data_IF_521978785230
#
_entry.id   IF_521978785230
#
_cell.length_a   1.000
_cell.length_b   1.000
_cell.length_c   1.000
_cell.angle_alpha   90.00
_cell.angle_beta   90.00
_cell.angle_gamma   90.00
#
_symmetry.space_group_name_H-M   'P 1'
#
loop_
_entity.id
_entity.type
_entity.pdbx_description
1 polymer ?
#
# COMPACT_ATOMS: atom_id res chain seq x y z
N UNK A 1 33.28 14.37 -19.21
CA UNK A 1 31.70 14.35 -19.13
C UNK A 1 30.99 13.40 -18.48
N UNK A 2 30.57 13.04 -17.80
CA UNK A 2 29.37 11.96 -17.42
C UNK A 2 28.68 11.08 -18.50
N UNK A 3 28.17 10.01 -18.94
CA UNK A 3 27.53 9.23 -19.97
C UNK A 3 26.51 9.26 -18.75
N UNK A 4 25.38 9.40 -19.10
CA UNK A 4 24.10 9.05 -18.32
C UNK A 4 23.21 8.38 -18.90
N UNK A 5 22.86 7.80 -20.36
CA UNK A 5 22.30 7.54 -21.42
C UNK A 5 22.87 7.29 -22.18
N UNK A 6 22.29 5.79 -22.76
CA UNK A 6 23.06 5.36 -24.18
C UNK A 6 21.82 4.83 -25.11
N UNK A 7 22.05 4.38 -26.11
CA UNK A 7 21.48 3.26 -27.01
C UNK A 7 22.09 2.40 -27.71
N UNK A 8 21.62 1.37 -27.14
CA UNK A 8 22.08 -0.05 -27.93
C UNK A 8 21.46 -1.00 -28.80
N UNK A 9 22.26 -2.05 -29.96
CA UNK A 9 21.55 -2.59 -30.70
C UNK A 9 22.22 -3.95 -30.11
N UNK A 10 21.60 -5.21 -29.99
CA UNK A 10 21.59 -6.39 -30.33
C UNK A 10 21.45 -7.55 -31.80
N UNK A 11 22.93 -7.57 -32.16
CA UNK A 11 22.68 -8.49 -33.16
C UNK A 11 23.34 -9.54 -32.83
N UNK A 12 22.82 -10.52 -33.86
CA UNK A 12 23.03 -12.14 -34.05
C UNK A 12 24.56 -12.46 -34.39
N UNK A 13 25.26 -13.04 -33.80
CA UNK A 13 26.59 -12.97 -34.14
C UNK A 13 27.06 -13.78 -35.33
N UNK A 14 26.12 -14.65 -35.74
CA UNK A 14 26.25 -15.41 -37.01
C UNK A 14 25.67 -14.86 -38.47
N UNK A 15 25.06 -13.94 -37.92
CA UNK A 15 24.15 -13.53 -39.34
C UNK A 15 24.63 -11.51 -39.55
N UNK A 16 25.29 -10.88 -38.41
CA UNK A 16 25.14 -9.57 -37.70
C UNK A 16 24.09 -8.81 -38.06
N UNK A 17 22.92 -10.07 -38.01
CA UNK A 17 21.39 -9.31 -38.25
C UNK A 17 20.70 -8.79 -36.59
N UNK A 18 20.32 -7.42 -36.63
CA UNK A 18 20.30 -6.93 -35.72
C UNK A 18 18.76 -7.17 -35.27
N UNK A 19 18.54 -7.45 -34.05
CA UNK A 19 17.16 -8.04 -33.68
C UNK A 19 16.65 -7.50 -32.25
N UNK A 20 17.27 -6.34 -32.03
CA UNK A 20 16.83 -5.38 -30.54
C UNK A 20 17.40 -4.33 -30.48
N UNK A 21 16.95 -3.29 -30.18
CA UNK A 21 17.25 -1.89 -29.88
C UNK A 21 16.65 -1.70 -28.89
N UNK A 22 17.71 -0.93 -28.02
CA UNK A 22 17.31 -0.47 -26.55
C UNK A 22 17.97 0.84 -26.05
N UNK A 23 17.18 1.39 -25.50
CA UNK A 23 18.01 2.05 -24.47
C UNK A 23 18.17 2.22 -23.17
N UNK A 24 19.63 2.79 -22.55
CA UNK A 24 19.94 1.98 -21.35
C UNK A 24 20.82 3.20 -20.52
N UNK A 25 21.28 2.59 -19.14
CA UNK A 25 22.18 3.36 -18.89
C UNK A 25 22.84 2.92 -18.06
N UNK A 26 23.70 3.17 -17.35
CA UNK A 26 25.05 2.21 -16.30
C UNK A 26 24.97 0.66 -17.29
N UNK A 27 25.31 -0.72 -17.03
CA UNK A 27 25.11 -1.73 -17.22
C UNK A 27 24.07 -2.15 -17.90
N UNK A 28 22.68 -1.52 -17.98
CA UNK A 28 21.33 -2.41 -18.42
C UNK A 28 21.54 -2.94 -19.58
N UNK A 29 22.38 -2.96 -20.85
CA UNK A 29 22.49 -3.61 -21.85
C UNK A 29 22.75 -4.95 -21.42
N UNK A 30 23.50 -5.30 -20.72
CA UNK A 30 23.98 -6.40 -20.38
C UNK A 30 22.88 -7.49 -19.19
N UNK A 31 21.93 -6.59 -18.70
CA UNK A 31 20.94 -7.44 -18.05
C UNK A 31 19.86 -8.13 -18.28
N UNK A 32 19.71 -8.16 -19.91
CA UNK A 32 19.04 -8.73 -20.59
C UNK A 32 19.68 -10.19 -20.63
N UNK A 33 21.10 -10.40 -20.97
CA UNK A 33 21.25 -11.67 -20.90
C UNK A 33 21.23 -12.61 -19.64
N UNK A 34 21.14 -12.01 -18.55
CA UNK A 34 20.90 -12.31 -17.60
C UNK A 34 19.54 -12.67 -17.27
N UNK A 35 18.83 -12.00 -17.85
CA UNK A 35 17.29 -12.23 -17.54
C UNK A 35 16.73 -13.05 -18.79
N UNK A 36 17.41 -13.36 -19.68
CA UNK A 36 16.95 -14.47 -20.77
C UNK A 36 17.46 -15.62 -19.84
N UNK A 37 18.92 -15.50 -19.58
CA UNK A 37 19.36 -17.27 -18.50
C UNK A 37 18.56 -17.17 -17.67
N UNK A 38 17.17 -16.55 -16.66
CA UNK A 38 16.43 -16.83 -15.95
C UNK A 38 15.32 -17.36 -16.67
N UNK A 39 14.82 -18.73 -15.82
CA UNK A 39 13.10 -18.74 -16.26
C UNK A 39 12.21 -17.87 -16.01
N UNK A 40 11.59 -17.50 -16.09
CA UNK A 40 10.78 -16.55 -16.03
C UNK A 40 9.78 -16.02 -17.55
N UNK A 41 8.81 -16.00 -17.27
CA UNK A 41 7.66 -15.66 -18.53
C UNK A 41 7.47 -14.02 -18.58
N UNK A 42 8.21 -13.36 -17.51
CA UNK A 42 7.83 -12.33 -17.43
C UNK A 42 9.17 -11.17 -18.61
N UNK A 43 8.28 -9.91 -19.08
CA UNK A 43 9.12 -9.26 -20.31
C UNK A 43 8.68 -9.88 -21.54
N UNK A 44 9.64 -9.04 -22.69
CA UNK A 44 10.22 -9.32 -24.01
C UNK A 44 10.76 -11.11 -24.40
N UNK A 45 9.39 -12.15 -24.70
CA UNK A 45 9.67 -13.29 -24.66
C UNK A 45 10.66 -13.28 -25.93
N UNK A 46 9.97 -12.75 -27.12
CA UNK A 46 10.92 -12.84 -28.25
C UNK A 46 12.28 -12.77 -28.02
N UNK A 47 12.62 -11.75 -27.36
CA UNK A 47 13.83 -11.06 -27.24
C UNK A 47 14.60 -12.37 -26.70
N UNK A 48 14.02 -12.95 -25.21
CA UNK A 48 14.37 -13.70 -24.73
C UNK A 48 14.96 -14.69 -25.39
N UNK A 49 14.03 -15.39 -26.30
CA UNK A 49 14.15 -16.60 -27.01
C UNK A 49 15.03 -16.49 -28.12
N UNK A 50 15.09 -15.33 -29.06
CA UNK A 50 16.33 -15.08 -29.46
C UNK A 50 17.98 -14.96 -28.80
N UNK A 51 17.96 -14.20 -27.95
CA UNK A 51 19.16 -14.16 -26.91
C UNK A 51 19.25 -16.14 -26.47
N UNK A 52 18.46 -16.98 -26.23
CA UNK A 52 18.45 -17.90 -25.61
C UNK A 52 18.62 -19.05 -26.83
N UNK A 53 18.47 -18.96 -28.06
CA UNK A 53 19.09 -19.54 -29.13
C UNK A 53 20.46 -19.45 -29.29
N UNK A 54 20.71 -18.08 -29.27
CA UNK A 54 22.11 -18.11 -29.58
C UNK A 54 23.34 -18.55 -28.77
N UNK A 55 22.60 -18.57 -26.96
CA UNK A 55 23.38 -18.96 -26.52
C UNK A 55 23.73 -20.09 -26.40
N UNK A 56 22.61 -21.22 -26.22
CA UNK A 56 22.10 -22.66 -27.23
C UNK A 56 23.68 -22.96 -28.10
N UNK A 57 23.97 -22.29 -28.91
CA UNK A 57 24.78 -22.31 -29.88
C UNK A 57 26.48 -22.01 -29.88
N UNK A 58 26.38 -21.59 -28.23
CA UNK A 58 27.96 -21.58 -27.39
C UNK A 58 28.04 -20.20 -27.61
N UNK A 59 27.25 -19.47 -28.28
CA UNK A 59 27.89 -17.72 -29.07
C UNK A 59 27.38 -16.92 -27.78
N UNK A 60 27.52 -15.44 -28.12
CA UNK A 60 26.53 -14.51 -27.55
C UNK A 60 26.17 -13.43 -28.20
N UNK A 61 25.71 -12.85 -28.23
CA UNK A 61 24.82 -11.74 -28.80
C UNK A 61 25.70 -10.77 -29.29
N UNK A 62 25.97 -9.73 -30.05
CA UNK A 62 27.12 -8.73 -29.74
C UNK A 62 25.99 -7.90 -29.55
N UNK A 63 26.73 -6.72 -28.54
CA UNK A 63 25.91 -5.67 -27.93
C UNK A 63 26.88 -4.66 -28.54
N UNK A 64 26.03 -3.30 -29.07
CA UNK A 64 26.58 -2.20 -29.77
C UNK A 64 26.14 -0.94 -29.20
N UNK A 65 26.91 -0.19 -28.82
CA UNK A 65 26.49 1.27 -28.20
C UNK A 65 26.92 1.89 -29.55
N UNK A 66 25.25 2.23 -29.81
CA UNK A 66 25.19 3.67 -31.32
C UNK A 66 25.07 5.07 -31.22
N UNK A 67 24.88 5.28 -29.61
CA UNK A 67 24.72 6.94 -29.40
C UNK A 67 24.91 6.68 -27.93
N UNK A 68 25.32 8.10 -27.65
CA UNK A 68 25.50 8.43 -26.26
C UNK A 68 25.09 9.33 -25.93
N UNK A 69 24.11 10.37 -24.55
CA UNK A 69 23.93 11.48 -24.54
C UNK A 69 23.94 11.61 -23.18
N UNK A 70 23.62 12.81 -22.83
CA UNK A 70 23.64 13.12 -21.54
C UNK A 70 21.80 13.27 -21.01
N UNK A 71 20.91 13.74 -22.17
CA UNK A 71 19.37 13.94 -21.83
C UNK A 71 19.20 12.69 -22.72
N UNK A 72 17.65 12.12 -21.56
CA UNK A 72 17.26 11.06 -21.74
C UNK A 72 16.70 11.12 -22.86
N UNK A 73 15.79 12.15 -23.11
CA UNK A 73 14.75 12.14 -23.77
C UNK A 73 15.31 12.22 -25.47
N UNK A 74 16.71 12.36 -25.64
CA UNK A 74 17.41 12.40 -27.23
C UNK A 74 17.95 10.74 -27.15
N UNK A 75 17.78 9.88 -26.28
CA UNK A 75 18.07 8.90 -26.24
C UNK A 75 16.90 8.03 -26.63
N UNK A 76 15.39 8.31 -26.29
CA UNK A 76 14.14 8.25 -26.05
C UNK A 76 14.01 8.24 -27.78
N UNK A 77 14.15 9.71 -28.36
CA UNK A 77 14.52 9.74 -29.44
C UNK A 77 15.32 8.71 -30.78
N UNK A 78 16.21 8.83 -30.28
CA UNK A 78 17.33 7.88 -31.00
C UNK A 78 16.21 6.91 -31.24
N UNK A 79 16.91 5.90 -29.72
CA UNK A 79 16.13 4.25 -29.69
C UNK A 79 14.71 4.59 -30.59
N UNK A 80 13.65 5.01 -30.68
CA UNK A 80 11.96 5.23 -31.84
C UNK A 80 12.95 5.24 -33.09
N UNK A 81 13.61 6.15 -33.76
CA UNK A 81 14.11 6.13 -34.82
C UNK A 81 14.82 5.44 -35.23
N UNK A 82 15.47 4.74 -34.53
CA UNK A 82 16.14 3.24 -35.04
C UNK A 82 14.76 1.83 -34.96
N UNK A 83 14.20 2.03 -34.38
CA UNK A 83 12.86 1.05 -34.20
C UNK A 83 12.30 0.96 -35.48
N UNK A 84 11.93 2.37 -36.28
CA UNK A 84 11.61 2.96 -36.80
C UNK A 84 12.78 2.45 -38.67
N UNK A 85 13.73 2.90 -38.25
CA UNK A 85 14.78 2.39 -39.55
C UNK A 85 14.70 0.73 -39.89
N UNK A 86 14.79 0.03 -38.50
CA UNK A 86 15.03 -1.21 -38.75
C UNK A 86 13.64 -2.74 -39.09
N UNK A 87 12.59 -1.38 -38.55
CA UNK A 87 11.47 -2.74 -38.61
C UNK A 87 10.99 -3.74 -37.23
N UNK A 88 9.73 -3.90 -37.11
CA UNK A 88 9.46 -4.44 -36.14
C UNK A 88 8.68 -5.50 -36.75
N UNK A 89 9.10 -7.05 -36.65
CA UNK A 89 8.33 -8.59 -36.50
C UNK A 89 7.38 -8.73 -36.51
N UNK A 90 6.72 -8.31 -35.54
CA UNK A 90 5.25 -8.31 -35.10
C UNK A 90 4.73 -7.69 -36.21
N UNK A 91 5.15 -6.45 -36.96
CA UNK A 91 4.04 -5.71 -38.22
C UNK A 91 4.72 -6.43 -39.49
N UNK A 92 5.68 -7.16 -39.35
CA UNK A 92 5.84 -7.84 -40.88
C UNK A 92 7.00 -6.37 -41.32
N UNK A 93 7.25 -5.36 -40.83
CA UNK A 93 7.94 -4.76 -41.53
C UNK A 93 9.61 -4.91 -41.19
N UNK A 94 9.97 -5.46 -40.44
CA UNK A 94 11.69 -6.02 -40.06
C UNK A 94 12.11 -6.78 -39.24
N UNK A 95 13.01 -6.91 -38.24
CA UNK A 95 13.19 -8.32 -37.71
C UNK A 95 13.68 -8.08 -36.35
N UNK A 96 13.09 -6.50 -35.64
CA UNK A 96 13.30 -6.52 -34.29
C UNK A 96 12.73 -7.15 -33.79
N UNK A 97 13.14 -7.45 -32.43
CA UNK A 97 11.87 -7.95 -31.28
C UNK A 97 11.42 -7.30 -30.29
N UNK A 98 11.53 -5.59 -30.47
CA UNK A 98 10.72 -4.98 -29.82
C UNK A 98 9.10 -4.69 -29.54
N UNK A 99 8.87 -4.66 -28.65
CA UNK A 99 7.48 -4.89 -28.77
C UNK A 99 6.52 -3.19 -29.08
N UNK A 100 7.19 -2.00 -28.96
CA UNK A 100 7.04 -0.88 -29.01
C UNK A 100 8.01 -0.13 -29.93
N UNK A 101 7.35 1.06 -30.17
CA UNK A 101 7.75 1.79 -31.15
C UNK A 101 9.16 2.31 -30.72
N UNK A 102 9.02 2.63 -29.54
CA UNK A 102 10.50 3.68 -28.71
C UNK A 102 10.05 5.05 -28.83
N UNK A 103 10.88 6.04 -28.50
CA UNK A 103 10.32 7.02 -28.65
C UNK A 103 9.46 7.66 -27.19
N UNK A 104 8.52 6.71 -26.68
CA UNK A 104 7.83 6.89 -25.53
C UNK A 104 8.21 5.69 -24.75
N UNK A 105 9.18 6.88 -23.58
CA UNK A 105 9.61 5.75 -21.94
C UNK A 105 8.27 5.51 -21.69
N UNK A 106 8.68 4.46 -20.66
CA UNK A 106 7.86 3.68 -19.78
C UNK A 106 6.98 5.34 -19.23
N UNK A 107 6.33 5.98 -19.62
CA UNK A 107 5.88 7.31 -19.38
C UNK A 107 4.64 7.31 -18.43
N UNK A 108 4.48 6.85 -17.21
CA UNK A 108 3.62 7.49 -16.85
C UNK A 108 2.35 8.55 -17.08
N UNK A 109 1.40 8.01 -17.21
CA UNK A 109 0.19 7.79 -18.69
C UNK A 109 -0.24 9.51 -18.15
N UNK A 110 -0.24 10.21 -19.43
CA UNK A 110 -0.59 11.69 -18.98
C UNK A 110 -1.22 12.07 -18.28
N UNK A 111 -1.36 13.28 -17.91
CA UNK A 111 -2.34 13.66 -16.62
C UNK A 111 -4.24 13.23 -17.23
N UNK A 112 -4.35 13.52 -18.57
CA UNK A 112 -5.14 13.33 -18.87
C UNK A 112 -5.70 11.89 -19.17
N UNK A 113 -4.83 10.79 -19.46
CA UNK A 113 -5.07 9.77 -19.32
C UNK A 113 -5.11 9.02 -18.30
N UNK A 114 -4.94 9.10 -17.02
CA UNK A 114 -4.98 8.90 -15.69
C UNK A 114 -5.76 9.49 -15.26
N UNK A 115 -6.69 10.51 -15.55
CA UNK A 115 -8.10 10.88 -15.31
C UNK A 115 -9.00 10.09 -16.27
N UNK A 116 -8.70 9.58 -17.56
CA UNK A 116 -9.61 8.96 -18.15
C UNK A 116 -9.82 7.42 -17.35
N UNK A 117 -9.39 6.79 -17.35
CA UNK A 117 -8.89 5.53 -16.39
C UNK A 117 -9.26 5.27 -15.18
N UNK A 118 -8.94 6.71 -14.06
CA UNK A 118 -9.31 6.99 -12.86
C UNK A 118 -11.50 7.50 -13.51
N UNK A 119 -11.37 8.27 -14.08
CA UNK A 119 -13.09 8.02 -14.07
C UNK A 119 -13.90 7.17 -14.46
N UNK A 120 -13.46 6.06 -15.65
CA UNK A 120 -13.62 5.12 -16.14
C UNK A 120 -13.54 3.33 -14.85
N UNK A 121 -13.20 3.84 -14.12
CA UNK A 121 -12.78 3.15 -12.46
C UNK A 121 -13.74 3.16 -11.33
N UNK A 122 -14.09 4.77 -11.46
CA UNK A 122 -14.78 5.35 -10.05
C UNK A 122 -16.22 4.64 -10.02
N UNK A 123 -16.32 4.27 -8.96
CA UNK A 123 -17.62 3.75 -8.45
C UNK A 123 -18.46 2.40 -9.08
N UNK A 124 -16.62 1.82 -9.70
CA UNK A 124 -17.06 0.23 -9.86
C UNK A 124 -16.47 -0.14 -8.85
N UNK A 125 -18.07 -0.85 -8.34
CA UNK A 125 -17.68 -1.86 -7.21
C UNK A 125 -17.33 -3.41 -7.21
N UNK A 126 -16.79 -4.33 -6.85
CA UNK A 126 -16.17 -5.54 -6.99
C UNK A 126 -17.34 -6.36 -6.94
N UNK A 127 -17.45 -7.38 -7.53
CA UNK A 127 -18.62 -8.23 -7.62
C UNK A 127 -18.72 -9.13 -5.97
N UNK A 128 -19.75 -9.67 -6.48
CA UNK A 128 -19.88 -10.39 -4.78
C UNK A 128 -18.76 -11.85 -4.89
N UNK A 129 -18.41 -12.28 -6.00
CA UNK A 129 -17.34 -13.30 -6.46
C UNK A 129 -16.16 -13.03 -6.39
N UNK A 130 -15.67 -11.73 -6.59
CA UNK A 130 -14.68 -11.17 -6.59
C UNK A 130 -14.49 -10.61 -5.08
N UNK A 131 -15.38 -10.71 -4.55
CA UNK A 131 -14.92 -9.93 -2.93
C UNK A 131 -14.97 -11.22 -1.76
N UNK A 132 -15.79 -12.59 -2.16
CA UNK A 132 -15.28 -13.89 -2.08
C UNK A 132 -13.80 -14.23 -2.15
N UNK A 133 -13.68 -14.26 -3.05
CA UNK A 133 -11.97 -14.71 -3.21
C UNK A 133 -10.88 -13.66 -2.52
N UNK A 134 -10.88 -12.50 -2.41
CA UNK A 134 -10.91 -12.00 -1.75
C UNK A 134 -10.76 -12.03 -0.24
N UNK A 135 -11.48 -12.02 0.63
CA UNK A 135 -12.18 -12.27 1.76
C UNK A 135 -11.29 -13.79 1.99
N UNK A 136 -11.76 -14.82 1.37
CA UNK A 136 -11.08 -16.13 1.58
C UNK A 136 -9.25 -15.85 1.42
N UNK A 137 -8.57 -15.28 0.84
CA UNK A 137 -7.10 -15.06 0.47
C UNK A 137 -6.49 -14.55 1.46
N UNK A 138 -7.34 -13.81 2.28
CA UNK A 138 -7.19 -12.45 3.56
C UNK A 138 -7.26 -13.47 4.80
N UNK A 139 -8.41 -14.28 5.14
CA UNK A 139 -9.04 -15.02 6.02
C UNK A 139 -7.95 -15.72 6.77
N UNK A 140 -7.28 -15.25 7.68
CA UNK A 140 -6.85 -16.49 8.48
C UNK A 140 -4.62 -15.67 8.56
N UNK A 141 -4.71 -14.56 7.54
CA UNK A 141 -3.81 -14.06 7.97
C UNK A 141 -3.50 -12.95 8.81
N UNK A 142 -2.84 -13.75 9.69
CA UNK A 142 -2.52 -12.96 10.89
C UNK A 142 -0.68 -12.21 10.90
N UNK A 143 -1.01 -10.77 10.81
CA UNK A 143 1.06 -10.64 10.91
C UNK A 143 1.93 -11.09 11.57
N UNK A 144 2.95 -11.31 11.05
CA UNK A 144 4.47 -12.04 12.06
C UNK A 144 4.57 -10.75 13.51
N UNK A 145 4.67 -11.08 14.60
CA UNK A 145 5.10 -10.16 15.87
C UNK A 145 6.62 -9.33 15.46
N UNK A 146 7.35 -10.03 14.52
CA UNK A 146 8.29 -9.30 14.05
C UNK A 146 7.51 -7.42 13.03
N UNK A 147 6.51 -8.43 12.10
CA UNK A 147 5.87 -7.36 11.41
C UNK A 147 5.09 -6.19 11.94
N UNK A 148 4.53 -6.67 13.08
CA UNK A 148 3.90 -5.77 14.37
C UNK A 148 4.36 -5.10 14.58
N UNK A 149 5.60 -5.43 15.02
CA UNK A 149 6.71 -4.70 15.76
C UNK A 149 7.08 -3.29 15.29
N UNK A 150 7.54 -3.76 13.75
CA UNK A 150 7.96 -2.45 12.57
C UNK A 150 6.58 -1.52 12.85
N UNK A 151 5.53 -1.99 12.43
CA UNK A 151 4.24 -1.53 12.55
C UNK A 151 4.23 -0.43 13.51
N UNK A 152 4.56 -0.38 14.98
CA UNK A 152 4.06 0.02 15.78
C UNK A 152 5.53 1.14 15.86
N UNK A 153 6.45 0.66 15.93
CA UNK A 153 7.65 1.39 15.75
C UNK A 153 7.66 3.02 14.81
N UNK A 154 7.43 2.39 13.41
CA UNK A 154 7.02 3.28 12.32
C UNK A 154 5.84 3.98 12.40
N UNK A 155 5.07 4.02 13.35
CA UNK A 155 3.72 4.42 13.94
C UNK A 155 4.22 5.32 15.15
N UNK A 156 5.12 4.79 16.56
CA UNK A 156 5.34 6.10 17.43
C UNK A 156 6.29 7.15 17.05
N UNK A 157 5.45 8.18 17.94
CA UNK A 157 6.10 9.38 17.49
C UNK A 157 5.13 10.13 16.49
N UNK A 158 4.54 9.73 15.72
CA UNK A 158 3.79 10.66 14.47
C UNK A 158 2.57 11.19 14.80
N UNK A 159 2.82 12.40 15.27
CA UNK A 159 1.83 13.36 15.39
C UNK A 159 1.16 14.06 14.51
N UNK A 160 -0.39 13.76 14.70
CA UNK A 160 -1.10 14.51 13.54
C UNK A 160 -0.77 15.90 13.37
N UNK A 161 -0.64 15.99 12.48
CA UNK A 161 -0.76 17.39 11.90
C UNK A 161 -2.21 18.52 12.12
N UNK A 162 -1.74 20.00 12.82
CA UNK A 162 -2.50 20.33 13.12
C UNK A 162 -3.56 20.95 11.95
N UNK A 163 -3.67 20.82 10.56
CA UNK A 163 -4.70 21.24 9.55
C UNK A 163 -5.40 19.61 9.52
N UNK A 164 -4.53 18.62 10.06
CA UNK A 164 -5.77 17.29 9.79
C UNK A 164 -6.38 16.88 11.16
N UNK A 165 -6.16 17.83 12.40
CA UNK A 165 -7.03 17.92 13.57
C UNK A 165 -7.82 18.60 13.27
N UNK A 166 -7.59 19.44 12.68
CA UNK A 166 -8.90 20.57 12.66
C UNK A 166 -9.69 19.94 11.41
N UNK A 167 -9.07 19.48 10.47
CA UNK A 167 -11.04 18.33 9.55
C UNK A 167 -11.22 17.42 10.19
N UNK A 168 -10.42 16.83 11.34
CA UNK A 168 -11.38 15.60 12.18
C UNK A 168 -11.90 16.57 12.92
N UNK A 169 -11.71 17.43 13.71
CA UNK A 169 -12.92 18.56 14.01
C UNK A 169 -14.07 18.56 13.86
N UNK A 170 -13.86 19.61 12.47
CA UNK A 170 -15.05 20.15 11.81
C UNK A 170 -15.85 19.10 11.35
N UNK A 171 -14.90 17.24 10.81
CA UNK A 171 -16.44 16.42 11.06
C UNK A 171 -16.67 15.64 11.70
N UNK A 172 -16.36 15.85 13.15
CA UNK A 172 -17.21 15.84 14.05
C UNK A 172 -17.92 16.54 15.02
N UNK A 173 -18.16 17.77 14.33
CA UNK A 173 -18.98 18.78 14.98
C UNK A 173 -20.45 18.46 14.87
N UNK A 174 -21.26 18.05 13.17
CA UNK A 174 -22.42 17.49 13.27
C UNK A 174 -22.49 15.83 13.53
N UNK A 175 -21.26 15.20 14.30
CA UNK A 175 -21.83 14.12 14.53
C UNK A 175 -22.61 13.67 16.17
N UNK A 176 -23.69 12.98 15.63
CA UNK A 176 -24.69 12.83 16.73
C UNK A 176 -24.49 11.59 17.00
N UNK A 177 -24.04 10.97 18.21
CA UNK A 177 -23.55 9.92 18.75
C UNK A 177 -24.96 8.75 18.32
N UNK A 178 -25.28 7.50 17.81
CA UNK A 178 -26.62 6.62 18.19
C UNK A 178 -26.96 7.06 19.11
N UNK A 179 -26.37 6.79 20.50
CA UNK A 179 -26.51 6.70 22.27
C UNK A 179 -27.44 7.50 22.50
N UNK A 180 -26.91 9.13 21.96
CA UNK A 180 -27.45 10.26 22.36
C UNK A 180 -28.66 10.53 22.77
N UNK A 181 -29.00 10.80 24.09
CA UNK A 181 -30.94 10.98 24.14
C UNK A 181 -31.32 9.69 24.75
N UNK A 182 -30.82 8.45 24.13
CA UNK A 182 -30.94 7.41 24.79
C UNK A 182 -30.97 7.04 25.92
N UNK A 183 -32.24 6.24 26.93
CA UNK A 183 -31.65 6.16 28.10
C UNK A 183 -31.04 4.57 28.13
N UNK A 184 -29.58 4.30 27.87
CA UNK A 184 -28.85 3.61 28.19
C UNK A 184 -28.64 3.00 29.65
N UNK A 185 -28.84 1.77 29.96
CA UNK A 185 -29.05 1.09 31.27
C UNK A 185 -30.11 1.53 32.23
N UNK A 186 -30.73 0.27 32.22
CA UNK A 186 -31.48 0.42 33.45
C UNK A 186 -31.12 -0.50 34.08
N UNK A 187 -30.04 0.62 35.13
CA UNK A 187 -28.86 -0.07 35.89
C UNK A 187 -30.18 -1.11 37.30
N UNK A 188 -30.58 -2.26 37.25
CA UNK A 188 -31.53 -2.33 38.26
C UNK A 188 -31.28 -2.62 39.64
N UNK A 189 -32.22 -2.29 40.32
CA UNK A 189 -31.36 -2.04 42.05
C UNK A 189 -30.61 -2.38 42.51
N UNK A 190 -30.62 -3.85 42.20
CA UNK A 190 -29.32 -4.78 42.68
C UNK A 190 -28.02 -4.75 42.15
N UNK A 191 -27.48 -4.12 41.00
CA UNK A 191 -26.09 -3.83 40.32
C UNK A 191 -25.41 -3.64 41.72
N UNK A 192 -25.77 -2.95 42.98
CA UNK A 192 -24.80 -1.97 43.53
C UNK A 192 -25.79 -2.66 45.18
N UNK A 193 -25.94 -3.93 44.97
CA UNK A 193 -26.31 -4.49 46.68
C UNK A 193 -25.16 -5.16 46.91
N UNK A 194 -24.34 -4.71 48.41
CA UNK A 194 -23.25 -5.29 48.73
C UNK A 194 -23.38 -6.69 48.94
N UNK A 195 -23.37 -7.85 48.54
CA UNK A 195 -23.20 -9.17 48.72
C UNK A 195 -23.01 -10.05 47.41
N UNK A 196 -23.22 -9.51 46.50
CA UNK A 196 -23.34 -10.41 45.44
C UNK A 196 -22.13 -10.36 44.45
N UNK A 197 -22.00 -11.46 44.02
CA UNK A 197 -20.84 -12.43 43.89
C UNK A 197 -20.21 -11.57 42.55
N UNK A 198 -19.21 -10.89 42.58
CA UNK A 198 -19.10 -9.96 40.99
C UNK A 198 -18.90 -11.45 39.80
N UNK A 199 -19.24 -11.09 39.00
CA UNK A 199 -18.45 -11.74 37.67
C UNK A 199 -17.15 -12.35 37.35
N UNK A 200 -16.69 -12.18 37.78
CA UNK A 200 -15.02 -11.94 37.88
C UNK A 200 -14.34 -13.21 38.93
N UNK A 201 -15.81 -13.32 40.25
CA UNK A 201 -14.92 -14.07 41.16
C UNK A 201 -14.32 -15.85 40.58
N UNK A 202 -13.88 -16.32 41.57
CA UNK A 202 -12.94 -17.41 41.11
C UNK A 202 -12.69 -17.28 39.62
N UNK A 203 -12.27 -16.63 39.09
CA UNK A 203 -11.62 -16.55 37.50
C UNK A 203 -10.17 -15.89 37.97
N UNK A 204 -9.41 -16.87 38.16
CA UNK A 204 -7.44 -17.22 38.18
C UNK A 204 -6.82 -16.52 37.15
N UNK A 205 -7.05 -16.26 35.77
CA UNK A 205 -6.58 -15.55 34.88
C UNK A 205 -6.92 -13.72 34.79
N UNK A 206 -7.76 -13.74 35.81
CA UNK A 206 -8.32 -12.22 36.16
C UNK A 206 -7.75 -11.95 37.07
N UNK A 207 -6.93 -12.46 38.31
CA UNK A 207 -5.94 -11.84 39.35
C UNK A 207 -4.76 -11.86 38.95
N UNK A 208 -3.88 -10.96 39.82
CA UNK A 208 -2.38 -10.73 39.82
C UNK A 208 -2.13 -10.96 38.14
N UNK A 209 -0.86 -11.24 38.18
CA UNK A 209 0.23 -11.07 36.85
C UNK A 209 -0.72 -11.56 35.50
N UNK A 210 -1.68 -12.36 35.95
CA UNK A 210 -2.15 -13.08 34.74
C UNK A 210 -3.28 -12.56 34.09
N UNK A 211 -3.56 -11.19 34.57
CA UNK A 211 -4.79 -10.19 34.65
C UNK A 211 -3.89 -9.16 33.39
N UNK A 212 -4.59 -9.06 32.05
CA UNK A 212 -4.20 -8.10 30.70
C UNK A 212 -3.83 -6.83 31.75
N UNK A 213 -4.42 -6.61 32.38
CA UNK A 213 -4.15 -4.69 32.91
C UNK A 213 -3.43 -4.55 34.35
N UNK A 214 -2.80 -5.75 35.01
CA UNK A 214 -2.02 -5.47 35.85
C UNK A 214 -0.85 -4.76 35.87
N UNK A 215 -0.72 -4.06 36.39
CA UNK A 215 0.37 -3.05 36.43
C UNK A 215 0.19 -1.69 35.64
N UNK A 216 -0.90 -1.39 34.94
CA UNK A 216 -1.27 -0.66 34.27
C UNK A 216 -1.89 0.52 34.58
N UNK A 217 -1.14 2.02 34.58
CA UNK A 217 -1.64 2.99 35.46
C UNK A 217 -2.00 3.72 33.93
N UNK A 218 -2.98 4.67 34.51
CA UNK A 218 -3.43 6.05 34.52
C UNK A 218 -2.73 6.66 34.40
N UNK A 219 -1.73 8.08 33.29
CA UNK A 219 -1.10 9.28 33.85
C UNK A 219 -1.96 9.57 35.15
N UNK A 220 -1.24 10.63 35.88
CA UNK A 220 -1.41 11.82 36.36
C UNK A 220 -2.59 12.91 35.57
N UNK A 221 -2.23 12.94 34.45
CA UNK A 221 -3.09 13.85 33.99
C UNK A 221 -4.43 13.51 33.81
N UNK A 222 -4.48 12.18 33.44
CA UNK A 222 -5.54 11.41 33.08
C UNK A 222 -6.39 10.93 34.31
N UNK A 223 -5.96 10.48 35.38
CA UNK A 223 -6.92 10.59 36.52
C UNK A 223 -7.12 11.65 37.26
N UNK A 224 -6.41 13.42 36.53
CA UNK A 224 -6.91 14.36 36.84
C UNK A 224 -8.41 14.42 36.45
N UNK A 225 -7.98 14.44 34.92
CA UNK A 225 -9.20 14.32 33.68
C UNK A 225 -10.05 13.74 34.30
N UNK A 226 -10.52 12.40 34.66
CA UNK A 226 -11.60 11.17 35.25
C UNK A 226 -11.84 12.23 36.56
N UNK A 227 -11.08 12.35 36.98
CA UNK A 227 -11.71 13.25 38.52
C UNK A 227 -12.76 14.50 38.52
N UNK A 228 -11.96 15.10 37.06
CA UNK A 228 -12.59 16.45 37.34
C UNK A 228 -13.91 16.15 36.58
N UNK A 229 -14.11 15.42 35.89
CA UNK A 229 -15.12 14.95 34.96
C UNK A 229 -16.39 13.91 35.96
N UNK A 230 -16.17 13.65 36.64
CA UNK A 230 -16.97 13.08 37.86
C UNK A 230 -17.22 14.06 38.73
N UNK A 231 -16.67 15.58 39.37
CA UNK A 231 -17.22 16.33 40.39
C UNK A 231 -18.08 16.49 39.99
N UNK A 232 -18.99 17.15 41.52
CA UNK A 232 -20.55 17.79 40.87
C UNK A 232 -21.25 16.98 40.39
N UNK A 233 -21.16 15.45 39.90
CA UNK A 233 -22.20 14.70 39.35
C UNK A 233 -23.02 14.36 40.75
N UNK A 234 -24.79 14.81 40.88
CA UNK A 234 -25.51 14.54 41.58
C UNK A 234 -26.05 13.38 41.28
N UNK A 235 -26.61 12.36 42.49
CA UNK A 235 -27.98 11.07 42.43
C UNK A 235 -28.70 11.72 42.47
N UNK A 236 -29.29 11.54 41.24
CA UNK A 236 -31.30 11.99 41.50
C UNK A 236 -32.17 10.33 41.65
N UNK A 237 -32.70 9.81 42.68
CA UNK A 237 -33.26 8.88 43.03
C UNK A 237 -34.71 9.00 42.60
N UNK A 238 -35.19 7.89 42.08
CA UNK A 238 -36.81 7.73 41.62
C UNK A 238 -37.68 7.16 42.37
N UNK A 239 -39.01 6.93 43.02
CA UNK A 239 -39.84 6.30 43.20
C UNK A 239 -39.90 5.25 43.92
N UNK A 240 -39.26 4.49 42.65
CA UNK A 240 -39.02 2.67 43.05
C UNK A 240 -37.60 2.55 43.25
N UNK A 241 -37.08 3.30 43.94
CA UNK A 241 -35.51 3.19 44.73
C UNK A 241 -34.14 3.34 43.32
N UNK A 242 -34.30 3.33 42.39
CA UNK A 242 -33.81 3.43 41.31
C UNK A 242 -33.15 4.72 40.91
N UNK A 243 -31.76 5.13 40.57
CA UNK A 243 -31.51 7.13 40.08
C UNK A 243 -30.32 6.51 39.34
N UNK A 244 -30.66 8.14 38.45
CA UNK A 244 -29.37 8.86 37.76
C UNK A 244 -29.42 9.69 38.13
N UNK A 245 -27.46 10.10 37.04
CA UNK A 245 -26.51 10.60 37.42
C UNK A 245 -26.83 12.18 36.23
N UNK A 246 -27.04 13.35 37.10
CA UNK A 246 -27.31 14.41 36.70
C UNK A 246 -25.96 15.11 36.77
N UNK A 247 -25.68 15.85 35.55
CA UNK A 247 -24.24 16.41 34.98
C UNK A 247 -24.45 17.79 36.23
N UNK A 248 -23.27 18.24 36.61
CA UNK A 248 -23.51 19.68 37.27
C UNK A 248 -24.07 20.71 36.05
N UNK A 249 -24.39 21.70 36.48
CA UNK A 249 -25.12 22.30 35.50
C UNK A 249 -24.03 23.28 35.07
N UNK A 250 -23.73 23.48 33.93
CA UNK A 250 -22.28 24.56 33.73
C UNK A 250 -22.91 26.36 33.71
N UNK A 251 -22.70 26.57 34.67
CA UNK A 251 -22.67 28.11 35.20
C UNK A 251 -21.35 28.78 33.81
#
# INVERSE_FOLDING_TARGET
>A
MSIEFYVYEYSDPTTNEIFYVGKGKENRCYDHIADAKRDSNKGNLHKKSKIRNILKEGLEPIVTIVYRTTNEQDAYDEEGRRIQLYGRRDLGTGPLTNLNDGGTGSTSPSKEIRNKIGSAMRGKKHSAESKRKITESLTGKIHSEETKQKMSEAAKGKVCSEETKQKMSKAKENYVPWNKGKQTGYVSAGAWQKGNEPWNKGKEHMKGEDNPMFGKNHSEDTKMKMSNAVKGRKRVYRKDGSYYMIKPEVV
#
